data_IF_137875672863
#
_entry.id   IF_137875672863
#
_cell.length_a   1.000
_cell.length_b   1.000
_cell.length_c   1.000
_cell.angle_alpha   90.00
_cell.angle_beta   90.00
_cell.angle_gamma   90.00
#
_symmetry.space_group_name_H-M   'P 1'
#
loop_
_entity.id
_entity.type
_entity.pdbx_description
1 polymer ?
#
# COMPACT_ATOMS: atom_id res chain seq x y z
N UNK A 1 7.13 0.87 -5.63
CA UNK A 1 6.28 2.02 -4.88
C UNK A 1 5.48 2.57 -6.08
N UNK A 2 6.08 3.29 -6.38
CA UNK A 2 5.62 4.51 -7.91
C UNK A 2 4.92 3.74 -9.14
N UNK A 3 5.55 2.61 -9.52
CA UNK A 3 4.64 1.54 -10.20
C UNK A 3 3.04 1.41 -9.86
N UNK A 4 2.75 0.87 -8.82
CA UNK A 4 1.57 0.90 -8.35
C UNK A 4 0.92 2.15 -8.01
N UNK A 5 1.10 3.22 -8.08
CA UNK A 5 0.61 4.58 -7.78
C UNK A 5 0.57 5.33 -9.24
N UNK A 6 1.42 5.06 -9.75
CA UNK A 6 0.93 5.51 -11.56
C UNK A 6 -0.17 4.68 -12.03
N UNK A 7 0.01 3.64 -12.21
CA UNK A 7 -1.06 2.86 -12.15
C UNK A 7 -2.61 3.11 -11.44
N UNK A 8 -2.77 2.27 -10.21
CA UNK A 8 -4.03 3.40 -9.48
C UNK A 8 -4.12 5.23 -10.05
N UNK A 9 -3.36 5.25 -10.44
CA UNK A 9 -3.74 7.00 -10.55
C UNK A 9 -3.98 6.97 -11.61
N UNK A 10 -4.29 6.37 -12.68
CA UNK A 10 -4.88 6.54 -13.54
C UNK A 10 -5.84 5.76 -14.30
N UNK A 11 -5.77 4.84 -13.63
CA UNK A 11 -7.15 3.72 -13.34
C UNK A 11 -8.13 4.61 -12.41
N UNK A 12 -7.85 4.82 -11.44
CA UNK A 12 -8.48 6.06 -10.58
C UNK A 12 -9.62 6.88 -11.16
N UNK A 13 -8.56 7.89 -12.22
CA UNK A 13 -8.91 8.86 -13.69
C UNK A 13 -9.78 8.17 -13.93
N UNK A 14 -9.69 7.37 -14.75
CA UNK A 14 -10.26 6.46 -15.88
C UNK A 14 -12.08 6.16 -15.58
N UNK A 15 -11.89 5.48 -14.11
CA UNK A 15 -13.08 4.82 -13.39
C UNK A 15 -13.45 6.00 -12.56
N UNK A 16 -13.17 7.32 -12.46
CA UNK A 16 -13.82 8.13 -11.42
C UNK A 16 -13.69 7.33 -10.57
N UNK A 17 -13.13 6.96 -9.41
CA UNK A 17 -12.72 5.97 -8.46
C UNK A 17 -12.11 7.10 -7.13
N UNK A 18 -12.49 6.64 -6.16
CA UNK A 18 -11.04 7.53 -5.19
C UNK A 18 -10.46 6.54 -5.04
N UNK A 19 -9.02 7.08 -4.36
CA UNK A 19 -8.08 6.62 -4.00
C UNK A 19 -7.72 6.64 -2.17
N UNK A 20 -7.32 5.44 -1.97
CA UNK A 20 -6.24 5.26 -0.44
C UNK A 20 -5.29 4.64 -0.71
N UNK A 21 -4.18 5.61 -0.06
CA UNK A 21 -2.85 5.48 -0.36
C UNK A 21 -2.34 4.16 1.35
N UNK A 22 -2.20 3.30 1.02
CA UNK A 22 -1.67 2.14 2.38
C UNK A 22 -0.49 2.22 2.40
N UNK A 23 0.29 1.87 3.79
CA UNK A 23 1.19 1.45 4.19
C UNK A 23 1.45 1.01 5.49
N UNK A 24 2.43 -0.17 5.33
CA UNK A 24 2.71 -0.80 6.67
C UNK A 24 4.12 -0.70 7.00
N UNK A 25 3.82 -0.65 8.39
CA UNK A 25 5.08 -0.65 9.28
C UNK A 25 5.66 -2.02 10.36
N UNK A 26 6.88 -1.82 10.07
CA UNK A 26 7.21 -2.95 10.99
C UNK A 26 7.78 -2.39 12.40
N UNK A 27 7.16 -3.48 13.65
CA UNK A 27 7.08 -3.04 14.74
C UNK A 27 9.06 -3.52 14.78
N UNK A 28 9.44 -2.47 15.50
CA UNK A 28 11.15 -2.95 15.47
C UNK A 28 11.16 -3.67 16.96
N UNK A 29 10.09 -4.14 17.93
CA UNK A 29 10.40 -4.45 18.79
C UNK A 29 10.50 -6.12 18.96
N UNK A 30 10.07 -6.32 17.38
CA UNK A 30 10.17 -8.14 17.02
C UNK A 30 12.04 -8.32 17.46
N UNK A 31 12.07 -8.93 18.03
CA UNK A 31 14.10 -9.16 18.47
C UNK A 31 14.33 -8.21 19.05
N UNK A 32 13.83 -7.19 20.12
CA UNK A 32 15.27 -6.42 20.70
C UNK A 32 13.75 -5.85 21.93
N UNK A 33 14.92 -6.61 22.97
CA UNK A 33 14.66 -5.77 24.24
C UNK A 33 14.47 -4.30 24.36
N UNK A 34 13.14 -3.70 23.78
CA UNK A 34 13.53 -2.09 24.03
C UNK A 34 12.00 -2.13 25.16
N UNK A 35 12.38 -0.70 25.86
CA UNK A 35 11.42 -0.16 26.71
C UNK A 35 10.25 -0.20 25.97
N UNK A 36 8.77 -0.15 26.32
CA UNK A 36 7.55 0.73 26.19
C UNK A 36 7.69 2.00 25.24
N UNK A 37 8.29 2.54 26.08
CA UNK A 37 8.47 3.91 25.90
C UNK A 37 9.48 4.38 24.83
N UNK A 38 10.45 3.76 24.65
CA UNK A 38 11.51 3.51 23.26
C UNK A 38 11.09 3.37 22.08
N UNK A 39 10.18 2.14 22.49
CA UNK A 39 9.04 1.76 21.52
C UNK A 39 8.08 2.53 20.56
N UNK A 40 7.38 3.12 21.48
CA UNK A 40 6.52 4.49 21.11
C UNK A 40 6.79 5.64 20.30
N UNK A 41 8.16 5.47 20.85
CA UNK A 41 8.85 6.72 20.16
C UNK A 41 9.75 6.44 18.48
N UNK A 42 9.82 4.82 18.17
CA UNK A 42 10.40 4.41 17.25
C UNK A 42 9.00 4.30 16.00
N UNK A 43 7.61 4.02 16.55
CA UNK A 43 6.52 3.82 15.95
C UNK A 43 6.24 4.96 15.33
N UNK A 44 6.79 6.43 16.59
CA UNK A 44 6.37 7.83 16.06
C UNK A 44 7.08 8.43 15.20
N UNK A 45 8.05 7.56 14.80
CA UNK A 45 9.59 7.96 13.89
C UNK A 45 9.21 7.39 12.65
N UNK A 46 8.93 6.17 12.81
CA UNK A 46 8.14 5.53 11.71
C UNK A 46 6.62 6.01 10.57
N UNK A 47 5.89 6.43 11.55
CA UNK A 47 4.61 6.80 11.25
C UNK A 47 4.92 8.45 10.74
N UNK A 48 5.98 8.96 11.15
CA UNK A 48 6.02 10.43 10.37
C UNK A 48 7.05 10.28 9.12
N UNK A 49 7.97 9.72 9.13
CA UNK A 49 8.71 8.90 8.12
C UNK A 49 7.36 8.98 6.87
N UNK A 50 6.60 7.64 7.48
CA UNK A 50 5.61 7.11 6.00
C UNK A 50 4.73 8.29 5.88
N UNK A 51 4.35 9.23 6.87
CA UNK A 51 3.31 10.20 6.18
C UNK A 51 4.21 11.38 5.10
N UNK A 52 5.16 11.64 5.44
CA UNK A 52 6.21 12.62 4.12
C UNK A 52 6.03 11.69 3.13
N UNK A 53 6.61 10.55 3.27
CA UNK A 53 5.99 9.67 1.76
C UNK A 53 4.81 9.78 1.52
N UNK A 54 3.66 9.52 1.98
CA UNK A 54 2.45 9.65 1.54
C UNK A 54 1.84 11.04 0.88
N UNK A 55 2.53 11.92 1.35
CA UNK A 55 2.70 13.71 0.97
C UNK A 55 2.72 13.49 -0.30
N UNK A 56 4.07 13.18 -0.55
CA UNK A 56 4.75 13.09 -2.15
C UNK A 56 3.67 12.41 -2.80
N UNK A 57 3.18 11.02 -2.83
CA UNK A 57 2.49 10.09 -3.06
C UNK A 57 1.19 11.09 -3.55
N UNK A 58 0.46 11.58 -2.69
CA UNK A 58 -0.54 12.07 -2.77
C UNK A 58 -0.75 13.64 -3.73
N UNK A 59 0.61 14.42 -3.24
CA UNK A 59 0.76 15.17 -4.41
C UNK A 59 0.85 14.84 -5.71
N UNK A 60 1.11 13.66 -6.19
CA UNK A 60 1.44 13.14 -7.66
C UNK A 60 0.15 12.50 -7.91
N UNK A 61 -0.53 12.13 -7.18
CA UNK A 61 -2.21 11.53 -7.52
C UNK A 61 -2.54 13.07 -7.77
N UNK A 62 -2.72 13.94 -7.24
CA UNK A 62 -3.44 15.06 -7.38
C UNK A 62 -3.31 15.99 -8.36
N UNK A 63 -1.88 15.74 -8.60
CA UNK A 63 -1.59 16.77 -9.91
C UNK A 63 -2.05 15.90 -11.32
N UNK A 64 -1.92 14.48 -10.83
CA UNK A 64 -2.03 13.66 -12.19
C UNK A 64 -3.72 13.93 -12.55
N UNK A 65 -4.77 13.36 -11.40
CA UNK A 65 -5.77 13.26 -11.45
C UNK A 65 -6.57 14.02 -10.86
N UNK A 66 -6.63 15.91 -10.29
CA UNK A 66 -7.49 15.78 -9.33
C UNK A 66 -7.79 15.52 -8.07
N UNK A 67 -7.89 13.88 -7.97
CA UNK A 67 -8.27 13.09 -6.87
C UNK A 67 -7.28 13.49 -5.68
N UNK A 68 -8.07 13.58 -4.22
CA UNK A 68 -7.63 13.82 -2.98
C UNK A 68 -7.76 12.66 -2.46
N UNK A 69 -6.62 11.81 -2.82
CA UNK A 69 -6.53 10.46 -2.18
C UNK A 69 -6.43 10.61 -0.31
N UNK A 70 -6.77 9.33 0.48
CA UNK A 70 -7.04 9.71 1.81
C UNK A 70 -5.80 8.56 2.28
N UNK A 71 -5.12 8.53 3.51
CA UNK A 71 -3.86 8.00 3.86
C UNK A 71 -4.18 6.93 5.28
N UNK A 72 -3.99 5.62 4.95
CA UNK A 72 -4.48 4.45 5.90
C UNK A 72 -2.45 4.11 6.19
N UNK A 73 -2.54 3.73 7.79
CA UNK A 73 -1.05 3.08 8.01
C UNK A 73 -1.28 2.36 9.35
N UNK A 74 -0.79 0.72 8.76
CA UNK A 74 -0.94 -0.04 10.07
C UNK A 74 0.37 -0.70 9.93
N UNK A 75 0.63 -1.64 11.19
CA UNK A 75 1.55 -1.93 11.51
C UNK A 75 1.28 -3.72 10.93
N UNK A 76 2.26 -4.45 10.60
CA UNK A 76 2.55 -5.50 9.53
C UNK A 76 2.00 -6.93 10.61
N UNK A 77 1.92 -6.78 12.28
CA UNK A 77 1.01 -7.16 13.17
C UNK A 77 -0.16 -7.42 13.36
N UNK A 78 -0.82 -5.81 12.64
CA UNK A 78 -2.21 -5.88 12.47
C UNK A 78 -2.51 -6.32 11.14
N UNK A 79 -2.37 -7.17 10.59
CA UNK A 79 -2.80 -7.67 9.32
C UNK A 79 -4.41 -8.31 8.88
N UNK A 80 -4.84 -8.69 10.01
CA UNK A 80 -5.83 -9.12 10.32
C UNK A 80 -6.98 -7.80 10.15
N UNK A 81 -6.73 -6.60 10.96
CA UNK A 81 -7.32 -5.41 11.23
C UNK A 81 -7.28 -4.60 9.62
N UNK A 82 -6.27 -4.93 9.36
CA UNK A 82 -6.02 -4.83 7.68
C UNK A 82 -7.35 -5.05 7.01
N UNK A 83 -7.13 -6.46 6.56
CA UNK A 83 -8.23 -7.19 6.31
C UNK A 83 -9.91 -6.59 6.45
N UNK A 84 -9.76 -6.41 7.75
CA UNK A 84 -11.23 -6.41 7.97
C UNK A 84 -11.32 -4.71 7.30
N UNK A 85 -10.79 -3.95 7.36
CA UNK A 85 -10.80 -2.72 7.01
C UNK A 85 -10.93 -2.32 5.58
N UNK A 86 -10.39 -3.52 4.92
CA UNK A 86 -10.69 -3.54 3.23
C UNK A 86 -11.82 -4.43 2.95
N UNK A 87 -12.34 -5.51 3.90
CA UNK A 87 -13.72 -6.16 3.75
C UNK A 87 -14.92 -5.17 4.29
N UNK A 88 -14.63 -4.16 4.67
CA UNK A 88 -15.24 -2.97 5.13
C UNK A 88 -16.22 -1.94 3.94
N UNK A 89 -14.81 -1.84 2.83
CA UNK A 89 -15.52 -1.42 1.98
C UNK A 89 -16.42 -2.05 0.72
N UNK A 90 -16.78 -0.81 0.11
CA UNK A 90 -18.08 -1.67 -0.84
C UNK A 90 -17.44 -2.74 -2.09
N UNK A 91 -18.06 -3.48 -2.71
CA UNK A 91 -17.72 -4.39 -3.36
C UNK A 91 -16.92 -4.27 -4.77
N UNK A 92 -16.80 -2.73 -4.67
CA UNK A 92 -16.49 -2.01 -6.14
C UNK A 92 -15.08 -1.63 -5.45
N UNK A 93 -13.89 -1.80 -4.41
CA UNK A 93 -12.93 -1.83 -4.22
C UNK A 93 -11.88 -2.85 -4.85
N UNK A 94 -10.22 -2.36 -5.34
CA UNK A 94 -9.31 -2.82 -5.89
C UNK A 94 -8.54 -2.52 -4.62
N UNK A 95 -7.70 -3.47 -4.54
CA UNK A 95 -6.12 -3.34 -3.89
C UNK A 95 -4.84 -3.63 -4.97
N UNK A 96 -4.38 -2.78 -5.51
CA UNK A 96 -2.91 -2.12 -6.13
C UNK A 96 -1.69 -2.44 -5.54
N UNK A 97 -0.95 -3.18 -5.99
CA UNK A 97 0.44 -3.97 -5.26
C UNK A 97 1.45 -3.56 -6.35
N UNK A 98 2.51 -3.34 -5.79
CA UNK A 98 3.62 -3.53 -6.92
C UNK A 98 4.51 -4.64 -6.69
N UNK A 99 5.37 -5.37 -7.34
CA UNK A 99 6.12 -6.28 -6.69
C UNK A 99 7.64 -5.62 -6.60
N UNK A 100 8.42 -6.13 -5.27
CA UNK A 100 9.82 -5.43 -5.18
C UNK A 100 10.67 -5.79 -6.61
N UNK A 101 11.33 -4.52 -6.94
CA UNK A 101 12.46 -4.95 -7.87
C UNK A 101 13.43 -5.49 -7.56
N UNK A 102 13.74 -6.43 -6.87
CA UNK A 102 14.65 -7.47 -5.92
C UNK A 102 14.25 -9.19 -7.01
N UNK A 103 15.27 -9.33 -7.67
CA UNK A 103 15.19 -10.88 -8.19
C UNK A 103 14.34 -11.55 -7.33
N UNK A 104 13.64 -12.39 -7.71
CA UNK A 104 12.87 -13.64 -6.78
C UNK A 104 11.98 -13.19 -5.45
N UNK A 105 11.87 -11.92 -5.33
CA UNK A 105 11.65 -11.44 -4.17
C UNK A 105 10.31 -10.92 -4.38
N UNK A 106 8.83 -10.94 -4.15
CA UNK A 106 7.92 -10.15 -4.57
C UNK A 106 7.65 -9.20 -3.63
N UNK A 107 8.21 -9.56 -2.40
CA UNK A 107 7.93 -8.59 -1.11
C UNK A 107 6.87 -9.08 -0.19
N UNK A 108 7.40 -9.00 1.38
CA UNK A 108 6.49 -9.71 2.39
C UNK A 108 5.21 -9.14 2.47
N UNK A 109 4.89 -8.07 1.94
CA UNK A 109 3.32 -7.53 1.89
C UNK A 109 2.68 -8.61 0.91
N UNK A 110 3.08 -8.84 0.08
CA UNK A 110 2.62 -9.98 -1.45
C UNK A 110 2.36 -11.15 -0.93
N UNK A 111 4.02 -12.01 -0.21
CA UNK A 111 4.03 -13.25 0.67
C UNK A 111 2.53 -13.34 1.82
N UNK A 112 2.32 -12.45 2.54
CA UNK A 112 1.49 -12.33 3.36
C UNK A 112 -0.15 -12.03 2.81
N UNK A 113 -0.60 -11.53 1.93
CA UNK A 113 -1.42 -11.24 1.53
C UNK A 113 -1.85 -12.42 0.33
N UNK A 114 -1.34 -12.91 -0.14
CA UNK A 114 -1.05 -14.16 -1.11
C UNK A 114 -1.20 -15.35 -0.17
N UNK A 115 -0.34 -15.63 0.35
CA UNK A 115 -0.23 -17.25 0.84
C UNK A 115 -0.91 -17.29 2.37
N UNK A 116 -1.04 -16.09 3.09
CA UNK A 116 -1.54 -16.51 4.78
C UNK A 116 -3.19 -16.16 4.47
N UNK A 117 -3.42 -14.90 3.85
CA UNK A 117 -4.67 -14.16 4.07
C UNK A 117 -5.46 -14.01 2.71
N UNK A 118 -4.96 -14.48 1.40
CA UNK A 118 -6.01 -14.42 0.27
C UNK A 118 -7.48 -14.82 0.15
N UNK A 119 -7.63 -15.96 1.08
CA UNK A 119 -8.88 -16.80 0.92
C UNK A 119 -9.82 -15.83 2.02
N UNK A 120 -9.26 -14.76 2.73
CA UNK A 120 -10.17 -13.71 3.28
C UNK A 120 -10.51 -12.23 2.94
N UNK A 121 -9.73 -12.15 1.63
CA UNK A 121 -9.58 -10.89 0.83
C UNK A 121 -11.43 -11.45 0.08
N UNK A 122 -11.82 -9.86 0.29
CA UNK A 122 -13.59 -10.03 -0.57
C UNK A 122 -13.27 -9.21 -1.74
N UNK A 123 -11.80 -8.56 -1.96
CA UNK A 123 -11.39 -7.55 -3.30
C UNK A 123 -10.98 -7.93 -4.10
N UNK A 124 -10.59 -7.64 -5.32
CA UNK A 124 -10.03 -8.42 -6.27
C UNK A 124 -8.35 -7.65 -6.20
N UNK A 125 -7.44 -8.21 -6.28
CA UNK A 125 -5.76 -7.62 -5.86
C UNK A 125 -5.32 -7.78 -7.77
N UNK A 126 -4.94 -6.93 -7.44
CA UNK A 126 -3.96 -6.62 -9.03
C UNK A 126 -2.49 -6.08 -8.45
N UNK A 127 -1.55 -7.22 -8.37
CA UNK A 127 -0.72 -6.90 -8.76
C UNK A 127 0.73 -6.22 -10.22
N UNK A 128 1.14 -5.78 -10.04
CA UNK A 128 2.24 -5.30 -10.94
C UNK A 128 3.35 -5.47 -11.14
N UNK A 129 4.44 -5.54 -11.94
CA UNK A 129 5.64 -5.40 -12.10
C UNK A 129 6.39 -4.51 -11.66
N UNK A 130 6.77 -4.39 -10.65
CA UNK A 130 7.67 -3.24 -10.18
C UNK A 130 8.71 -2.28 -11.02
N UNK A 131 9.13 -3.35 -12.16
CA UNK A 131 9.69 -2.88 -13.44
C UNK A 131 9.49 -2.39 -14.68
N UNK A 132 8.00 -2.12 -14.67
CA UNK A 132 7.56 -1.55 -15.62
C UNK A 132 7.91 -0.02 -16.05
N UNK A 133 7.85 0.27 -16.75
CA UNK A 133 8.07 1.91 -17.34
C UNK A 133 6.58 2.30 -17.82
N UNK A 134 6.86 3.35 -17.50
CA UNK A 134 5.63 4.18 -17.71
C UNK A 134 4.88 4.17 -19.37
N UNK A 135 5.21 4.07 -20.11
CA UNK A 135 4.98 3.54 -21.63
C UNK A 135 4.03 2.18 -21.98
N UNK A 136 4.72 1.49 -20.94
CA UNK A 136 4.17 -0.09 -20.29
C UNK A 136 2.69 -0.32 -19.82
N UNK A 137 2.68 0.81 -18.58
CA UNK A 137 1.48 1.23 -17.67
C UNK A 137 0.95 1.89 -18.74
N UNK A 138 0.86 2.68 -19.25
CA UNK A 138 -0.54 3.24 -20.50
C UNK A 138 -1.08 2.32 -20.96
N UNK A 139 -0.43 1.42 -21.85
CA UNK A 139 -0.92 0.11 -22.74
C UNK A 139 -1.74 -0.56 -21.58
N UNK A 140 -1.38 -1.13 -20.42
CA UNK A 140 -2.79 -1.60 -19.65
C UNK A 140 -3.52 -1.17 -18.98
N UNK A 141 -3.87 0.50 -19.35
CA UNK A 141 -5.13 0.94 -18.73
C UNK A 141 -5.95 1.01 -19.90
#
# INVERSE_FOLDING_TARGET
>A
MWTAVKFATKRAKSTKSNLTTISFIESISDGMMLTSSTEKILDKEQISSEKIKHKEVHDFIFEHSKIKAKTEIFKISEIDEFINFLNSYSSNSTIVLATSKDIGKPGPLIDKLIYEKGNSLHCPLVIINGNLEDKEIEKII
#
